data_IF_554094252717
#
_entry.id   IF_554094252717
#
_cell.length_a   1.000
_cell.length_b   1.000
_cell.length_c   1.000
_cell.angle_alpha   90.00
_cell.angle_beta   90.00
_cell.angle_gamma   90.00
#
_symmetry.space_group_name_H-M   'P 1'
#
loop_
_entity.id
_entity.type
_entity.pdbx_description
1 polymer ?
#
# COMPACT_ATOMS: atom_id res chain seq x y z
N UNK A 1 -25.10 -4.42 20.79
CA UNK A 1 -24.25 -3.16 20.28
C UNK A 1 -24.04 -3.89 18.90
N UNK A 2 -24.45 -2.90 17.86
CA UNK A 2 -24.93 -2.80 16.60
C UNK A 2 -23.09 -2.23 15.69
N UNK A 3 -21.99 -2.76 16.17
CA UNK A 3 -20.40 -2.37 16.00
C UNK A 3 -20.65 -2.36 14.07
N UNK A 4 -20.33 -1.65 14.04
CA UNK A 4 -19.88 -1.24 12.05
C UNK A 4 -19.30 -2.27 11.83
N UNK A 5 -19.63 -3.16 10.41
CA UNK A 5 -18.52 -3.89 10.01
C UNK A 5 -17.64 -3.96 9.74
N UNK A 6 -16.48 -4.90 9.70
CA UNK A 6 -15.14 -4.20 9.71
C UNK A 6 -14.94 -4.01 7.52
N UNK A 7 -14.00 -3.60 7.62
CA UNK A 7 -13.96 -2.54 6.32
C UNK A 7 -12.75 -2.73 6.08
N UNK A 8 -12.12 -3.05 4.69
CA UNK A 8 -10.76 -2.81 4.12
C UNK A 8 -11.55 -1.44 2.72
N UNK A 9 -10.35 -0.53 3.50
CA UNK A 9 -10.54 0.24 2.24
C UNK A 9 -9.80 0.48 1.32
N UNK A 10 -9.51 0.50 -0.42
CA UNK A 10 -8.88 0.56 -1.51
C UNK A 10 -8.47 1.69 -2.24
N UNK A 11 -7.73 2.18 -2.93
CA UNK A 11 -7.51 3.22 -3.67
C UNK A 11 -8.64 3.16 -4.94
N UNK A 12 -9.45 1.67 -5.07
CA UNK A 12 -10.92 2.04 -6.18
C UNK A 12 -11.96 1.84 -5.02
N UNK A 13 -11.73 1.65 -3.36
CA UNK A 13 -13.16 2.01 -2.71
C UNK A 13 -12.79 0.75 -1.67
N UNK A 14 -13.61 0.41 -1.33
CA UNK A 14 -13.84 -0.23 0.47
C UNK A 14 -14.03 -1.41 -0.03
N UNK A 15 -13.81 -2.38 0.65
CA UNK A 15 -13.79 -4.01 0.09
C UNK A 15 -14.22 -4.89 1.44
N UNK A 16 -14.67 -5.83 1.53
CA UNK A 16 -15.34 -6.83 2.52
C UNK A 16 -13.58 -7.91 2.84
N UNK A 17 -13.64 -7.88 4.10
CA UNK A 17 -12.10 -8.17 4.21
C UNK A 17 -12.03 -9.81 4.10
N UNK A 18 -12.84 -10.48 3.72
CA UNK A 18 -12.53 -11.62 3.26
C UNK A 18 -12.47 -11.93 1.60
N UNK A 19 -12.65 -10.56 0.63
CA UNK A 19 -12.10 -10.37 -0.33
C UNK A 19 -10.56 -10.13 -1.05
N UNK A 20 -10.00 -10.25 0.32
CA UNK A 20 -8.31 -10.04 0.28
C UNK A 20 -7.94 -11.30 -0.25
N UNK A 21 -8.05 -12.51 -0.21
CA UNK A 21 -7.12 -13.42 -1.07
C UNK A 21 -6.02 -13.79 -0.09
N UNK A 22 -4.63 -13.84 -0.48
CA UNK A 22 -3.60 -13.47 -0.60
C UNK A 22 -3.20 -12.03 -0.40
N UNK A 23 -2.65 -11.95 0.51
CA UNK A 23 -2.22 -10.20 0.78
C UNK A 23 -1.11 -10.40 1.46
N UNK A 24 0.38 -9.38 0.76
CA UNK A 24 1.37 -8.87 1.01
C UNK A 24 1.08 -7.79 1.95
N UNK A 25 0.85 -8.02 3.37
CA UNK A 25 0.85 -7.17 4.00
C UNK A 25 1.37 -5.54 4.16
N UNK A 26 2.68 -5.40 3.70
CA UNK A 26 3.71 -4.67 3.59
C UNK A 26 4.36 -4.56 2.75
N UNK A 27 4.14 -4.00 1.70
CA UNK A 27 5.44 -3.81 0.00
C UNK A 27 5.45 -1.98 0.03
N UNK A 28 5.93 -2.31 -1.30
CA UNK A 28 6.07 -0.36 -2.09
C UNK A 28 6.02 -0.35 -3.40
N UNK A 29 5.35 -0.10 -3.79
CA UNK A 29 5.12 -0.09 -5.25
C UNK A 29 5.75 1.38 -5.73
N UNK A 30 5.89 2.28 -5.11
CA UNK A 30 6.37 3.48 -5.35
C UNK A 30 6.99 3.92 -3.67
N UNK A 31 8.02 4.99 -4.23
CA UNK A 31 8.84 5.62 -2.56
C UNK A 31 9.95 6.50 -3.56
N UNK A 32 9.15 8.00 -3.34
CA UNK A 32 9.90 9.14 -3.29
C UNK A 32 11.52 9.52 -2.83
N UNK A 33 11.74 10.68 -2.83
CA UNK A 33 12.32 11.42 -2.04
C UNK A 33 12.74 11.27 -1.00
N UNK A 34 11.83 10.48 0.29
CA UNK A 34 12.22 10.84 1.64
C UNK A 34 13.70 10.36 2.66
N UNK A 35 13.28 10.28 3.85
CA UNK A 35 14.80 10.01 4.67
C UNK A 35 15.14 8.69 4.16
N UNK A 36 14.56 7.58 3.80
CA UNK A 36 14.86 6.11 3.91
C UNK A 36 15.86 6.43 2.09
N UNK A 37 14.95 7.06 0.90
CA UNK A 37 16.06 6.86 -0.15
C UNK A 37 17.20 8.22 -0.10
N UNK A 38 17.09 9.15 0.78
CA UNK A 38 18.02 10.38 1.22
C UNK A 38 18.95 9.62 2.13
N UNK A 39 19.12 8.97 3.11
CA UNK A 39 20.04 7.69 3.21
C UNK A 39 20.49 6.69 2.75
N UNK A 40 19.94 5.52 1.46
CA UNK A 40 19.81 5.11 0.63
C UNK A 40 19.68 5.00 -0.67
N UNK A 41 20.27 5.30 -1.42
CA UNK A 41 19.54 6.33 -2.40
C UNK A 41 19.02 5.37 -3.75
N UNK A 42 19.06 3.90 -3.14
CA UNK A 42 19.12 2.34 -3.58
C UNK A 42 17.43 2.18 -3.70
N UNK A 43 16.83 2.58 -2.48
CA UNK A 43 15.49 2.68 -2.08
C UNK A 43 14.47 3.89 -2.63
N UNK A 44 14.78 3.90 -3.58
CA UNK A 44 14.74 5.10 -4.75
C UNK A 44 13.73 4.53 -5.81
N UNK A 45 12.17 4.28 -5.70
CA UNK A 45 11.19 3.80 -6.96
C UNK A 45 10.32 4.56 -7.37
N UNK A 46 10.68 5.28 -8.29
CA UNK A 46 9.90 6.16 -8.58
C UNK A 46 9.31 6.92 -10.20
N UNK A 47 9.84 6.00 -10.54
CA UNK A 47 9.47 5.67 -11.98
C UNK A 47 8.04 5.15 -12.45
N UNK A 48 7.21 5.96 -12.64
CA UNK A 48 6.00 5.72 -12.77
C UNK A 48 5.65 4.53 -14.01
N UNK A 49 6.35 5.14 -14.94
CA UNK A 49 6.15 3.53 -15.98
C UNK A 49 6.74 2.47 -15.93
N UNK A 50 7.41 2.41 -15.00
CA UNK A 50 7.98 1.02 -14.05
C UNK A 50 7.37 -0.10 -13.33
N UNK A 51 6.12 0.13 -13.11
CA UNK A 51 5.66 0.41 -12.14
C UNK A 51 4.53 -0.56 -11.99
#
# INVERSE_FOLDING_TARGET
MTGAMPVVRTVLGDVDPSALGFCSAHDHVLIGDGLGARANPDLLIDDLDAA
#
